data_IF_580803038510
#
_entry.id   IF_580803038510
#
_cell.length_a   1.000
_cell.length_b   1.000
_cell.length_c   1.000
_cell.angle_alpha   90.00
_cell.angle_beta   90.00
_cell.angle_gamma   90.00
#
_symmetry.space_group_name_H-M   'P 1'
#
loop_
_entity.id
_entity.type
_entity.pdbx_description
1 polymer ?
#
# COMPACT_ATOMS: atom_id res chain seq x y z
N UNK A 1 -21.79 -3.26 16.45
CA UNK A 1 -21.38 -1.76 16.16
C UNK A 1 -19.99 -1.34 16.99
N UNK A 2 -20.24 -2.06 18.21
CA UNK A 2 -18.54 -1.86 18.84
C UNK A 2 -17.26 -1.69 18.60
N UNK A 3 -17.22 -3.13 17.27
CA UNK A 3 -15.90 -3.16 16.54
C UNK A 3 -15.62 -2.45 15.62
N UNK A 4 -16.73 -1.97 14.82
CA UNK A 4 -16.28 -1.19 13.14
C UNK A 4 -15.71 0.11 13.31
N UNK A 5 -15.57 0.87 14.78
CA UNK A 5 -14.83 1.85 14.96
C UNK A 5 -13.61 1.64 15.04
N UNK A 6 -13.19 0.84 16.12
CA UNK A 6 -11.83 0.14 15.75
C UNK A 6 -11.18 0.37 14.66
N UNK A 7 -11.64 -0.78 13.57
CA UNK A 7 -11.55 -1.53 12.66
C UNK A 7 -11.45 0.10 11.53
N UNK A 8 -12.38 0.57 11.38
CA UNK A 8 -11.95 1.94 10.92
C UNK A 8 -10.85 2.97 11.30
N UNK A 9 -10.74 2.98 12.58
CA UNK A 9 -9.55 4.42 12.77
C UNK A 9 -8.20 3.20 12.57
N UNK A 10 -8.00 2.26 12.60
CA UNK A 10 -6.88 1.35 12.02
C UNK A 10 -6.56 1.27 10.73
N UNK A 11 -8.02 1.33 10.07
CA UNK A 11 -7.69 1.11 8.07
C UNK A 11 -7.07 2.74 8.46
N UNK A 12 -7.97 3.92 8.70
CA UNK A 12 -7.08 5.30 8.27
C UNK A 12 -6.23 5.36 8.72
N UNK A 13 -5.49 5.07 9.60
CA UNK A 13 -4.42 5.82 10.35
C UNK A 13 -3.05 4.60 9.89
N UNK A 14 -3.35 3.22 9.33
CA UNK A 14 -2.63 2.71 8.43
C UNK A 14 -2.74 3.18 6.98
N UNK A 15 -3.87 3.56 6.45
CA UNK A 15 -3.77 4.13 5.29
C UNK A 15 -3.06 5.48 5.21
N UNK A 16 -3.27 6.48 6.33
CA UNK A 16 -2.42 7.62 6.19
C UNK A 16 -0.88 7.70 6.31
N UNK A 17 -0.43 6.52 7.65
CA UNK A 17 0.64 6.25 7.56
C UNK A 17 1.70 5.57 6.41
N UNK A 18 1.21 4.87 5.59
CA UNK A 18 1.18 4.28 4.73
C UNK A 18 1.40 5.33 3.27
N UNK A 19 0.61 6.04 3.36
CA UNK A 19 0.71 7.17 2.31
C UNK A 19 2.04 8.69 2.29
N UNK A 20 2.22 8.50 3.71
CA UNK A 20 3.16 9.18 4.43
C UNK A 20 4.35 8.55 3.87
N UNK A 21 4.54 7.33 4.09
CA UNK A 21 5.61 6.39 4.02
C UNK A 21 5.91 6.14 2.24
N UNK A 22 4.96 6.08 1.31
CA UNK A 22 5.14 5.99 0.12
C UNK A 22 4.69 6.68 -1.16
N UNK A 23 5.36 8.31 -0.53
CA UNK A 23 5.70 9.27 -1.62
C UNK A 23 4.73 10.14 -1.23
N UNK A 24 3.47 10.21 -0.17
CA UNK A 24 2.44 11.16 -0.02
C UNK A 24 2.94 12.40 -0.10
N UNK A 25 3.98 13.36 -0.10
CA UNK A 25 4.55 14.20 -0.48
C UNK A 25 4.93 14.69 -1.75
N UNK A 26 5.36 13.77 -2.71
CA UNK A 26 6.24 13.64 -3.93
C UNK A 26 7.42 12.38 -3.99
N UNK A 27 7.85 12.45 -4.93
CA UNK A 27 8.93 11.86 -5.28
C UNK A 27 10.21 11.40 -4.09
N UNK A 28 9.73 10.17 -3.43
CA UNK A 28 11.08 9.84 -2.52
C UNK A 28 12.63 9.81 -3.07
N UNK A 29 12.73 9.80 -3.92
CA UNK A 29 14.15 10.24 -4.35
C UNK A 29 14.56 12.05 -3.98
N UNK A 30 13.68 12.72 -3.49
CA UNK A 30 13.89 13.86 -3.24
C UNK A 30 14.36 14.21 -1.31
N UNK A 31 13.96 12.95 -1.03
CA UNK A 31 14.22 13.23 0.67
C UNK A 31 15.63 12.30 1.28
N UNK A 32 15.95 11.41 0.29
CA UNK A 32 17.11 10.73 0.92
C UNK A 32 17.26 9.25 0.49
N UNK A 33 18.45 8.65 0.52
CA UNK A 33 18.17 7.47 -0.27
C UNK A 33 17.69 6.43 0.94
N UNK A 34 17.88 6.96 2.51
CA UNK A 34 17.21 6.05 3.03
C UNK A 34 15.78 5.85 3.20
N UNK A 35 14.75 6.95 3.25
CA UNK A 35 13.34 7.59 2.43
C UNK A 35 12.71 6.59 1.45
N UNK A 36 14.15 6.95 0.17
CA UNK A 36 13.45 6.16 -0.87
C UNK A 36 13.36 4.61 -0.78
N UNK A 37 14.60 4.27 0.31
CA UNK A 37 14.31 2.57 0.29
C UNK A 37 13.39 2.24 1.01
N UNK A 38 12.87 3.28 2.17
CA UNK A 38 11.63 2.76 2.84
C UNK A 38 10.57 2.64 1.80
N UNK A 39 10.71 3.42 1.26
CA UNK A 39 9.18 3.97 0.68
C UNK A 39 8.78 2.88 -0.72
N UNK A 40 10.03 2.25 -1.47
CA UNK A 40 9.80 1.62 -2.24
C UNK A 40 8.94 -0.27 -1.84
N UNK A 41 9.07 -0.18 -0.21
CA UNK A 41 8.80 -1.11 -0.02
C UNK A 41 6.36 -0.97 0.49
N UNK A 42 6.51 0.17 -0.27
CA UNK A 42 5.03 0.68 0.11
C UNK A 42 4.12 0.55 -1.22
N UNK A 43 2.69 0.06 -1.12
CA UNK A 43 2.14 -0.07 -2.33
C UNK A 43 2.18 1.44 -2.76
N UNK A 44 2.14 2.60 -1.88
CA UNK A 44 1.76 3.33 -2.25
C UNK A 44 2.57 4.24 -3.41
N UNK A 45 4.17 4.17 -3.29
CA UNK A 45 5.07 4.58 -4.03
C UNK A 45 5.16 3.97 -5.45
N UNK A 46 4.69 2.55 -5.61
CA UNK A 46 4.21 1.73 -6.79
C UNK A 46 3.18 2.56 -7.54
N UNK A 47 2.03 2.83 -7.07
CA UNK A 47 0.51 3.18 -7.39
C UNK A 47 1.09 4.96 -8.14
N UNK A 48 1.87 5.54 -6.81
CA UNK A 48 2.37 6.83 -7.11
C UNK A 48 2.87 6.96 -8.52
N UNK A 49 4.18 6.08 -9.14
CA UNK A 49 4.78 5.82 -10.24
C UNK A 49 4.01 5.64 -11.15
N UNK A 50 3.12 4.86 -11.61
CA UNK A 50 2.30 4.58 -12.36
C UNK A 50 1.18 6.16 -12.75
N UNK A 51 0.78 6.22 -11.81
CA UNK A 51 -0.20 7.77 -11.78
C UNK A 51 0.48 8.60 -12.10
N UNK A 52 2.01 8.61 -11.54
CA UNK A 52 2.00 10.22 -11.92
C UNK A 52 2.33 10.20 -13.46
N UNK A 53 2.43 9.46 -14.33
CA UNK A 53 2.45 9.43 -15.97
C UNK A 53 1.18 9.87 -16.74
N UNK A 54 0.16 9.30 -15.84
CA UNK A 54 -1.00 10.07 -16.24
C UNK A 54 -1.40 11.41 -16.07
N UNK A 55 -0.68 12.34 -15.04
CA UNK A 55 -0.89 13.05 -14.56
C UNK A 55 -0.04 14.37 -14.98
N UNK A 56 1.08 13.67 -14.87
CA UNK A 56 2.05 14.82 -15.27
C UNK A 56 2.73 14.26 -16.87
N UNK A 57 2.19 13.58 -17.48
CA UNK A 57 2.96 13.17 -18.98
C UNK A 57 4.46 12.51 -18.72
N UNK A 58 4.95 12.57 -17.47
CA UNK A 58 6.12 11.92 -17.62
C UNK A 58 6.28 10.64 -16.47
N UNK A 59 7.40 10.01 -17.37
CA UNK A 59 7.29 8.80 -16.55
C UNK A 59 8.48 8.48 -15.44
N UNK A 60 8.15 8.33 -14.47
CA UNK A 60 8.98 8.03 -13.27
C UNK A 60 8.89 6.35 -12.94
N UNK A 61 10.49 5.91 -12.39
CA UNK A 61 10.46 4.64 -11.80
C UNK A 61 10.46 3.64 -12.83
N UNK A 62 9.69 2.11 -12.75
CA UNK A 62 9.73 0.82 -13.12
C UNK A 62 8.35 0.70 -13.41
N UNK A 63 7.55 1.07 -14.54
CA UNK A 63 5.97 0.93 -14.38
C UNK A 63 5.87 -0.77 -14.68
N UNK A 64 6.45 -1.43 -14.91
CA UNK A 64 6.41 -3.11 -15.04
C UNK A 64 6.57 -3.34 -13.70
N UNK A 65 7.59 -3.51 -12.92
CA UNK A 65 7.75 -3.40 -11.75
C UNK A 65 6.85 -3.35 -10.39
N UNK A 66 6.26 -1.78 -10.60
CA UNK A 66 5.32 -1.36 -9.70
C UNK A 66 3.76 -1.82 -10.17
N UNK A 67 3.39 -2.60 -11.02
CA UNK A 67 2.29 -2.92 -11.58
C UNK A 67 2.22 -4.49 -11.24
N UNK A 68 3.19 -5.57 -11.14
CA UNK A 68 3.86 -6.29 -10.46
C UNK A 68 3.91 -6.82 -8.68
N UNK A 69 4.62 -5.58 -8.32
CA UNK A 69 4.66 -5.52 -6.82
C UNK A 69 3.27 -5.26 -6.34
N UNK A 70 1.86 -4.06 -7.39
CA UNK A 70 1.07 -4.37 -6.54
C UNK A 70 -0.08 -5.25 -6.96
N UNK A 71 0.37 -6.00 -7.51
CA UNK A 71 -0.55 -7.58 -8.08
C UNK A 71 -0.20 -8.64 -7.00
N UNK A 72 0.90 -8.36 -6.51
CA UNK A 72 1.93 -9.45 -5.51
C UNK A 72 0.95 -9.09 -4.51
N UNK A 73 0.99 -8.02 -3.37
CA UNK A 73 0.35 -6.94 -2.41
C UNK A 73 -0.92 -7.38 -2.36
N UNK A 74 -1.73 -7.27 -3.72
CA UNK A 74 -3.05 -7.49 -3.35
C UNK A 74 -3.74 -8.88 -3.29
N UNK A 75 -2.63 -9.55 -3.96
CA UNK A 75 -2.85 -11.06 -3.90
C UNK A 75 -2.50 -11.65 -2.47
N UNK A 76 -1.77 -11.22 -1.79
CA UNK A 76 -1.30 -11.63 -0.59
C UNK A 76 -2.42 -11.05 0.26
N UNK A 77 -2.94 -9.89 0.29
CA UNK A 77 -3.98 -8.95 1.13
C UNK A 77 -5.04 -10.39 1.11
N UNK A 78 -5.85 -10.35 -0.29
CA UNK A 78 -6.70 -11.33 -0.31
C UNK A 78 -6.25 -12.52 0.40
N UNK A 79 -5.24 -13.28 0.23
CA UNK A 79 -5.66 -14.45 0.83
C UNK A 79 -5.25 -14.32 2.19
N UNK A 80 -4.71 -13.43 2.74
CA UNK A 80 -4.55 -12.85 4.61
C UNK A 80 -5.98 -12.67 4.61
N UNK A 81 -6.86 -12.37 4.36
CA UNK A 81 -8.18 -11.99 4.73
C UNK A 81 -8.58 -13.29 4.78
N UNK A 82 -8.57 -13.78 3.25
CA UNK A 82 -9.54 -15.34 3.56
C UNK A 82 -8.88 -16.09 4.77
N UNK A 83 -7.56 -16.52 5.06
CA UNK A 83 -7.52 -16.91 5.64
C UNK A 83 -7.56 -16.74 7.41
N UNK A 84 -7.29 -15.28 7.33
CA UNK A 84 -7.80 -14.58 8.95
C UNK A 84 -9.46 -14.92 9.12
N UNK A 85 -10.30 -14.78 7.95
CA UNK A 85 -11.61 -15.22 7.54
C UNK A 85 -11.95 -16.64 8.14
N UNK A 86 -11.45 -17.99 7.40
CA UNK A 86 -11.11 -18.65 7.78
C UNK A 86 -11.31 -19.46 9.20
N UNK A 87 -9.97 -18.88 9.81
CA UNK A 87 -9.43 -19.15 11.35
C UNK A 87 -10.44 -18.63 11.81
N UNK A 88 -11.06 -17.47 11.83
CA UNK A 88 -12.10 -17.08 12.63
C UNK A 88 -13.44 -17.96 12.94
N UNK A 89 -14.20 -18.26 11.46
CA UNK A 89 -15.15 -18.51 11.53
C UNK A 89 -15.05 -20.48 11.82
N UNK A 90 -13.98 -20.99 11.64
CA UNK A 90 -13.80 -22.53 12.01
C UNK A 90 -13.22 -22.61 13.49
N UNK A 91 -13.35 -21.71 14.38
CA UNK A 91 -13.19 -21.62 15.44
C UNK A 91 -14.31 -21.03 16.44
N UNK A 92 -15.38 -20.65 15.90
CA UNK A 92 -16.31 -20.52 16.22
C UNK A 92 -17.96 -21.38 16.46
N UNK A 93 -17.64 -22.43 15.44
CA UNK A 93 -17.88 -24.15 15.40
C UNK A 93 -17.13 -24.64 16.58
#
# INVERSE_FOLDING_TARGET
>A
MRRSIPAFLVGLVGSFVGWILGSGFGLAAGFGALYEAISRLTPFTHATELLFTQYYGAGIGQPVVSALFLVLVGTVMLVLTGLAYRWRVMRQE
#
